data_IF_143095804366
#
_entry.id   IF_143095804366
#
_cell.length_a   1.000
_cell.length_b   1.000
_cell.length_c   1.000
_cell.angle_alpha   90.00
_cell.angle_beta   90.00
_cell.angle_gamma   90.00
#
_symmetry.space_group_name_H-M   'P 1'
#
loop_
_entity.id
_entity.type
_entity.pdbx_description
1 polymer ?
#
# COMPACT_ATOMS: atom_id res chain seq x y z
N UNK A 1 34.95 -15.15 13.35
CA UNK A 1 34.46 -14.17 12.13
C UNK A 1 33.50 -14.56 11.04
N UNK A 2 32.38 -14.09 10.85
CA UNK A 2 31.57 -14.29 9.62
C UNK A 2 31.77 -12.57 8.84
N UNK A 3 32.55 -13.12 7.54
CA UNK A 3 32.57 -12.18 6.56
C UNK A 3 31.70 -12.14 5.88
N UNK A 4 30.66 -11.02 5.64
CA UNK A 4 29.36 -11.03 4.72
C UNK A 4 30.21 -10.30 3.81
N UNK A 5 30.11 -11.25 2.25
CA UNK A 5 30.26 -10.45 1.06
C UNK A 5 29.57 -9.77 0.69
N UNK A 6 29.49 -8.56 0.64
CA UNK A 6 29.18 -8.09 -0.13
C UNK A 6 29.29 -8.05 -1.84
N UNK A 7 29.28 -9.10 -2.41
CA UNK A 7 28.96 -9.05 -3.80
C UNK A 7 27.49 -8.55 -4.34
N UNK A 8 28.04 -7.16 -4.95
CA UNK A 8 27.01 -6.88 -6.03
C UNK A 8 25.81 -6.34 -6.19
N UNK A 9 25.02 -5.25 -5.42
CA UNK A 9 23.91 -4.61 -5.81
C UNK A 9 23.68 -3.21 -4.89
N UNK A 10 24.41 -2.29 -4.86
CA UNK A 10 24.73 -0.97 -4.19
C UNK A 10 25.26 0.14 -5.31
N UNK A 11 25.44 -0.09 -6.25
CA UNK A 11 25.45 1.23 -7.34
C UNK A 11 24.85 1.62 -8.30
N UNK A 12 23.68 0.66 -8.57
CA UNK A 12 22.37 1.30 -9.72
C UNK A 12 21.32 2.23 -9.15
N UNK A 13 20.71 2.39 -8.47
CA UNK A 13 19.75 4.07 -8.13
C UNK A 13 20.25 4.98 -7.81
N UNK A 14 21.45 5.40 -7.55
CA UNK A 14 22.06 6.27 -7.65
C UNK A 14 22.22 7.08 -8.70
N UNK A 15 22.33 6.44 -10.04
CA UNK A 15 22.33 6.86 -10.66
C UNK A 15 20.93 7.74 -11.94
N UNK A 16 19.77 7.49 -11.05
CA UNK A 16 18.67 7.71 -11.63
C UNK A 16 17.90 9.44 -11.43
N UNK A 17 18.54 9.68 -10.51
CA UNK A 17 18.64 11.41 -9.99
C UNK A 17 18.87 12.34 -11.39
N UNK A 18 18.45 12.82 -12.44
CA UNK A 18 18.82 13.43 -13.18
C UNK A 18 18.29 14.49 -13.38
N UNK A 19 18.49 15.80 -13.57
CA UNK A 19 18.61 17.35 -13.02
C UNK A 19 17.30 17.87 -14.27
N UNK A 20 16.90 16.96 -14.97
CA UNK A 20 16.28 16.94 -16.31
C UNK A 20 15.25 15.36 -16.65
N UNK A 21 15.48 14.93 -15.60
CA UNK A 21 14.66 13.44 -15.69
C UNK A 21 13.31 13.38 -15.78
N UNK A 22 12.54 14.72 -16.06
CA UNK A 22 10.53 14.79 -16.56
C UNK A 22 10.94 15.65 -17.90
N UNK A 23 12.51 16.07 -18.69
CA UNK A 23 11.81 16.73 -19.54
C UNK A 23 11.97 15.53 -21.05
N UNK A 24 10.38 16.03 -21.63
CA UNK A 24 9.70 15.71 -22.31
C UNK A 24 9.01 14.28 -22.38
N UNK A 25 8.65 14.13 -21.07
CA UNK A 25 8.21 12.93 -20.58
C UNK A 25 6.57 13.75 -20.28
N UNK A 26 5.26 13.17 -20.83
CA UNK A 26 4.11 13.30 -20.32
C UNK A 26 4.08 12.67 -18.87
N UNK A 27 2.79 13.67 -18.04
CA UNK A 27 2.27 13.20 -16.70
C UNK A 27 1.02 13.08 -17.04
N UNK A 28 0.55 11.73 -16.54
CA UNK A 28 -1.25 12.03 -16.61
C UNK A 28 -1.32 11.69 -15.34
N UNK A 29 -2.18 12.34 -14.85
CA UNK A 29 -2.84 12.91 -13.12
C UNK A 29 -4.38 11.76 -13.40
N UNK A 30 -4.13 11.05 -12.21
CA UNK A 30 -5.90 10.47 -11.67
C UNK A 30 -6.40 11.51 -11.40
N UNK A 31 -7.88 11.88 -10.85
CA UNK A 31 -8.42 12.60 -10.36
C UNK A 31 -8.99 12.29 -9.62
N UNK A 32 -9.95 11.77 -10.17
CA UNK A 32 -11.37 10.77 -9.58
C UNK A 32 -10.29 9.75 -8.63
N UNK A 33 -11.23 9.40 -7.13
CA UNK A 33 -11.68 10.14 -6.44
C UNK A 33 -11.00 11.28 -5.77
N UNK A 34 -9.36 11.05 -5.71
CA UNK A 34 -8.90 11.85 -4.68
C UNK A 34 -9.23 13.94 -5.20
N UNK A 35 -10.33 14.15 -6.06
CA UNK A 35 -10.72 15.70 -6.29
C UNK A 35 -11.88 15.54 -5.05
N UNK A 36 -11.78 14.91 -4.16
CA UNK A 36 -12.78 14.88 -3.13
C UNK A 36 -12.13 15.54 -2.10
N UNK A 37 -10.44 15.15 -1.91
CA UNK A 37 -9.67 15.59 -0.83
C UNK A 37 -9.39 17.15 -1.35
N UNK A 38 -9.89 17.84 -2.11
CA UNK A 38 -9.77 19.30 -2.36
C UNK A 38 -10.73 19.98 -1.15
N UNK A 39 -11.74 19.12 -0.94
CA UNK A 39 -12.77 19.88 -0.30
C UNK A 39 -12.38 19.86 1.17
N UNK A 40 -11.58 19.20 1.70
CA UNK A 40 -10.98 18.79 2.50
C UNK A 40 -9.74 19.00 3.36
N UNK A 41 -9.03 19.20 2.32
CA UNK A 41 -7.04 19.79 2.60
C UNK A 41 -6.91 20.92 1.38
N UNK A 42 -5.61 21.86 1.64
CA UNK A 42 -5.01 22.56 0.63
C UNK A 42 -4.51 21.35 -0.57
N UNK A 43 -4.52 20.02 -0.37
CA UNK A 43 -3.58 19.05 -1.18
C UNK A 43 -3.94 19.04 -2.84
N UNK A 44 -5.35 19.80 -3.51
CA UNK A 44 -5.17 19.93 -4.63
C UNK A 44 -4.74 21.41 -4.51
N UNK A 45 -4.30 22.62 -4.08
CA UNK A 45 -3.99 23.63 -4.43
C UNK A 45 -2.96 23.38 -4.41
N UNK A 46 -2.08 23.05 -3.71
CA UNK A 46 -0.66 22.44 -4.03
C UNK A 46 -0.36 21.59 -5.22
N UNK A 47 -1.30 20.71 -5.47
CA UNK A 47 -1.09 20.46 -6.61
C UNK A 47 -1.33 20.77 -7.94
N UNK A 48 -2.29 21.69 -8.17
CA UNK A 48 -2.33 22.30 -9.16
C UNK A 48 -1.42 23.43 -9.21
N UNK A 49 -0.54 23.81 -8.15
CA UNK A 49 0.68 24.89 -8.24
C UNK A 49 2.09 24.12 -8.77
N UNK A 50 1.63 22.92 -8.83
CA UNK A 50 3.57 22.65 -9.12
C UNK A 50 3.58 22.27 -10.51
N UNK A 51 3.07 23.36 -11.37
CA UNK A 51 3.70 23.90 -12.50
C UNK A 51 4.39 25.24 -12.26
N UNK A 52 3.81 25.58 -11.13
CA UNK A 52 4.56 27.20 -10.58
C UNK A 52 5.58 26.58 -10.40
N UNK A 53 5.56 26.02 -9.31
CA UNK A 53 6.45 25.25 -8.17
C UNK A 53 8.16 24.64 -8.95
N UNK A 54 7.33 23.88 -9.98
CA UNK A 54 8.78 23.45 -10.42
C UNK A 54 8.82 23.88 -12.10
N UNK A 55 10.16 23.84 -12.76
CA UNK A 55 10.81 24.45 -13.65
C UNK A 55 10.20 23.49 -14.57
N UNK A 56 9.23 22.99 -15.12
CA UNK A 56 8.78 22.51 -15.90
C UNK A 56 8.18 22.65 -17.34
N UNK A 57 9.16 23.67 -17.50
CA UNK A 57 9.43 24.72 -19.11
C UNK A 57 9.40 23.36 -20.31
N UNK A 58 9.21 22.67 -20.00
CA UNK A 58 9.79 21.24 -21.29
C UNK A 58 9.18 20.13 -20.61
N UNK A 59 8.32 20.00 -19.35
CA UNK A 59 7.50 18.93 -19.24
C UNK A 59 5.78 19.17 -19.67
N UNK A 60 5.47 18.11 -21.05
CA UNK A 60 4.11 18.88 -21.50
C UNK A 60 3.08 17.95 -20.42
N UNK A 61 3.09 18.79 -19.37
CA UNK A 61 1.90 18.53 -18.39
C UNK A 61 0.15 18.88 -19.16
N UNK A 62 -0.01 17.26 -20.03
CA UNK A 62 -1.36 17.22 -20.39
C UNK A 62 -2.07 16.89 -18.90
N UNK A 63 -2.44 18.01 -19.07
CA UNK A 63 -3.86 17.29 -17.95
C UNK A 63 -4.78 16.76 -18.26
N UNK A 64 -4.10 15.47 -18.94
CA UNK A 64 -5.68 14.32 -18.90
C UNK A 64 -5.96 14.15 -17.86
N UNK A 65 -7.75 14.52 -17.64
CA UNK A 65 -8.41 14.20 -16.45
C UNK A 65 -8.60 12.34 -17.23
N UNK A 66 -7.74 11.44 -16.64
CA UNK A 66 -8.11 10.39 -16.43
C UNK A 66 -9.38 9.57 -15.45
N UNK A 67 -10.65 9.29 -15.77
CA UNK A 67 -11.21 8.51 -15.05
C UNK A 67 -10.67 6.83 -15.02
N UNK A 68 -10.20 6.44 -14.18
CA UNK A 68 -9.60 5.05 -14.20
C UNK A 68 -10.67 3.82 -14.09
N UNK A 69 -11.33 3.21 -15.04
CA UNK A 69 -12.11 2.53 -14.74
C UNK A 69 -11.73 1.62 -14.03
N UNK A 70 -12.99 1.00 -12.74
CA UNK A 70 -12.78 0.07 -11.48
C UNK A 70 -12.21 0.72 -10.41
N UNK A 71 -11.85 2.09 -10.44
CA UNK A 71 -11.18 2.94 -9.77
C UNK A 71 -11.98 2.25 -7.80
N UNK A 72 -13.41 2.75 -8.13
CA UNK A 72 -14.22 2.46 -7.05
C UNK A 72 -13.91 1.11 -6.32
N UNK A 73 -13.60 -0.12 -7.14
CA UNK A 73 -13.11 -1.38 -6.98
C UNK A 73 -11.71 -1.50 -6.33
N UNK A 74 -10.81 -0.53 -6.88
CA UNK A 74 -9.38 -0.58 -6.59
C UNK A 74 -9.60 -0.12 -4.96
N UNK A 75 -9.86 0.99 -4.91
CA UNK A 75 -10.27 1.88 -3.42
C UNK A 75 -10.86 1.12 -2.15
N UNK A 76 -11.70 0.16 -2.74
CA UNK A 76 -12.80 -0.64 -1.87
C UNK A 76 -11.67 -1.72 -1.23
N UNK A 77 -11.39 -2.08 -0.30
CA UNK A 77 -10.25 -3.13 0.29
C UNK A 77 -10.85 -4.45 0.69
N UNK A 78 -12.40 -4.31 0.69
CA UNK A 78 -13.02 -5.77 0.45
C UNK A 78 -13.44 -6.10 -1.20
N UNK A 79 -13.58 -5.03 -1.91
CA UNK A 79 -13.55 -5.73 -2.91
C UNK A 79 -12.49 -5.72 -3.92
N UNK A 80 -11.48 -4.93 -3.94
CA UNK A 80 -9.74 -5.46 -4.76
C UNK A 80 -9.50 -6.64 -4.23
N UNK A 81 -9.54 -6.74 -3.08
CA UNK A 81 -9.07 -8.25 -2.82
C UNK A 81 -8.11 -8.68 -1.87
N UNK A 82 -7.53 -6.66 -1.33
CA UNK A 82 -6.45 -6.62 -0.76
C UNK A 82 -6.76 -7.25 1.14
N UNK A 83 -7.54 -6.57 1.64
CA UNK A 83 -7.94 -7.20 3.09
C UNK A 83 -7.71 -8.62 3.23
N UNK A 84 -8.36 -9.51 1.76
CA UNK A 84 -7.98 -11.26 1.60
C UNK A 84 -6.84 -11.31 2.14
N UNK A 85 -6.08 -10.80 1.66
CA UNK A 85 -4.79 -11.16 1.28
C UNK A 85 -4.06 -11.01 2.29
N UNK A 86 -4.43 -9.39 3.20
CA UNK A 86 -3.64 -9.05 4.47
C UNK A 86 -3.61 -10.05 5.57
N UNK A 87 -4.91 -10.42 5.60
CA UNK A 87 -5.46 -11.17 6.36
C UNK A 87 -4.71 -12.79 6.45
N UNK A 88 -4.89 -13.06 5.48
CA UNK A 88 -3.86 -14.36 5.08
C UNK A 88 -2.71 -14.48 4.96
N UNK A 89 -2.04 -13.17 5.02
CA UNK A 89 -0.54 -13.25 4.90
C UNK A 89 0.31 -12.96 6.36
N UNK A 90 -1.15 -12.28 7.04
CA UNK A 90 -0.49 -11.61 8.66
C UNK A 90 -0.93 -13.25 9.79
N UNK A 91 -1.52 -13.98 9.08
CA UNK A 91 -1.59 -15.69 9.82
C UNK A 91 -0.63 -16.53 9.30
N UNK A 92 -0.37 -16.79 7.67
CA UNK A 92 0.77 -17.32 7.62
C UNK A 92 2.24 -16.68 7.91
N UNK A 93 2.57 -15.76 8.19
CA UNK A 93 3.96 -14.84 8.64
C UNK A 93 4.09 -15.15 10.12
N UNK A 94 3.35 -15.17 11.27
CA UNK A 94 3.64 -15.73 12.28
C UNK A 94 4.52 -16.84 12.64
N UNK A 95 3.55 -17.79 12.04
CA UNK A 95 4.13 -19.41 12.03
C UNK A 95 5.57 -19.23 11.80
N UNK A 96 6.50 -18.85 11.42
CA UNK A 96 7.94 -18.96 11.19
C UNK A 96 8.60 -18.04 11.93
N UNK A 97 7.90 -17.04 13.11
CA UNK A 97 8.99 -16.67 13.95
C UNK A 97 9.44 -17.78 15.10
N UNK A 98 10.68 -17.87 15.05
CA UNK A 98 11.34 -19.03 16.15
C UNK A 98 12.39 -18.47 16.93
N UNK A 99 12.40 -17.38 16.92
CA UNK A 99 13.28 -16.47 17.90
C UNK A 99 12.12 -15.64 18.50
N UNK A 100 10.89 -15.00 18.26
CA UNK A 100 9.66 -13.88 18.83
C UNK A 100 9.28 -14.84 20.14
N UNK A 101 9.05 -14.47 21.53
CA UNK A 101 8.30 -14.97 22.77
C UNK A 101 6.89 -15.05 22.03
N UNK A 102 6.29 -14.09 20.78
CA UNK A 102 5.27 -14.56 20.43
C UNK A 102 5.35 -15.42 19.04
N UNK A 103 4.61 -16.54 19.04
CA UNK A 103 4.46 -17.66 18.35
C UNK A 103 3.62 -17.59 17.59
N UNK A 104 2.46 -17.09 18.22
CA UNK A 104 1.52 -17.37 17.39
C UNK A 104 0.49 -16.26 17.13
N UNK A 105 -0.59 -16.19 16.30
CA UNK A 105 -1.57 -15.03 16.31
C UNK A 105 -2.35 -14.96 17.76
N UNK A 106 -2.56 -16.27 18.38
CA UNK A 106 -3.41 -16.26 19.55
C UNK A 106 -2.45 -15.62 20.81
N UNK A 107 -0.98 -15.97 20.60
CA UNK A 107 -0.31 -15.04 21.71
C UNK A 107 -0.32 -13.80 21.75
N UNK A 108 -0.15 -13.09 20.13
CA UNK A 108 -0.59 -12.16 19.84
C UNK A 108 -1.81 -11.54 20.64
N UNK A 109 -3.13 -12.19 20.26
CA UNK A 109 -4.43 -11.45 20.71
C UNK A 109 -4.51 -11.69 22.27
N UNK A 110 -3.70 -12.82 22.86
CA UNK A 110 -3.56 -12.95 24.80
C UNK A 110 -2.92 -12.06 25.24
N UNK A 111 -1.85 -11.33 24.40
CA UNK A 111 -1.02 -10.36 25.05
C UNK A 111 -1.80 -9.16 25.44
N UNK A 112 -1.97 -8.82 24.32
CA UNK A 112 -3.46 -7.60 23.63
C UNK A 112 -4.33 -7.23 24.41
N UNK A 113 -4.96 -8.70 24.89
CA UNK A 113 -5.76 -8.49 25.41
C UNK A 113 -5.85 -8.29 27.47
N UNK A 114 -4.30 -8.43 27.47
CA UNK A 114 -3.67 -8.84 29.28
C UNK A 114 -2.87 -8.10 29.34
N UNK A 115 -2.75 -6.82 28.07
CA UNK A 115 -1.67 -5.03 28.13
C UNK A 115 -2.66 -4.08 27.57
N UNK A 116 -4.16 -4.19 27.31
CA UNK A 116 -4.69 -3.25 27.41
C UNK A 116 -4.01 -1.73 27.27
N UNK A 117 -3.15 -1.16 27.72
CA UNK A 117 -2.67 -0.05 27.78
C UNK A 117 -1.85 0.37 27.01
N UNK A 118 -1.03 -1.03 26.80
CA UNK A 118 0.24 -0.84 25.75
C UNK A 118 -0.23 -1.34 24.46
N UNK A 119 -1.76 -1.77 24.11
CA UNK A 119 -2.07 -2.44 23.34
C UNK A 119 -2.46 -1.33 22.21
N UNK A 120 -1.40 0.00 21.95
CA UNK A 120 -1.45 1.05 20.77
C UNK A 120 -1.96 0.61 19.38
N UNK A 121 -3.17 -0.52 19.36
CA UNK A 121 -3.64 -0.07 18.04
C UNK A 121 -4.56 1.15 18.83
N UNK A 122 -4.42 1.98 17.92
CA UNK A 122 -5.10 3.15 18.35
C UNK A 122 -6.31 2.87 17.68
N UNK A 123 -7.58 2.77 18.03
CA UNK A 123 -9.07 3.53 17.41
C UNK A 123 -8.87 3.76 16.52
N UNK A 124 -8.66 3.96 15.10
CA UNK A 124 -9.09 4.33 14.03
C UNK A 124 -10.65 4.91 14.12
N UNK A 125 -10.81 5.94 14.86
CA UNK A 125 -12.07 6.12 15.28
C UNK A 125 -12.90 4.94 15.97
N UNK A 126 -13.60 4.51 15.38
CA UNK A 126 -14.94 3.53 15.94
C UNK A 126 -14.03 2.11 15.87
N UNK A 127 -12.98 2.43 15.00
CA UNK A 127 -12.69 0.84 14.65
C UNK A 127 -11.74 0.38 15.62
N UNK A 128 -11.94 -0.75 16.62
CA UNK A 128 -10.68 -1.05 17.37
C UNK A 128 -9.84 -2.41 17.08
N UNK A 129 -8.89 -2.24 16.50
CA UNK A 129 -7.58 -2.26 15.73
C UNK A 129 -7.06 -3.91 15.76
N UNK A 130 -7.41 -4.36 17.35
CA UNK A 130 -7.38 -5.74 17.64
C UNK A 130 -8.30 -6.49 17.29
N UNK A 131 -9.29 -6.22 16.25
CA UNK A 131 -10.01 -7.13 15.52
C UNK A 131 -9.22 -7.41 14.15
N UNK A 132 -8.06 -6.72 13.47
CA UNK A 132 -7.53 -7.64 12.29
C UNK A 132 -6.80 -8.81 13.34
N UNK A 133 -6.38 -8.75 14.08
CA UNK A 133 -5.44 -10.01 14.77
C UNK A 133 -6.73 -11.34 14.59
N UNK A 134 -7.53 -10.67 15.47
CA UNK A 134 -8.75 -11.85 15.53
C UNK A 134 -9.17 -12.19 14.02
N UNK A 135 -9.68 -11.44 13.32
CA UNK A 135 -10.16 -11.42 11.77
C UNK A 135 -8.78 -12.32 10.90
N UNK A 136 -7.40 -12.09 11.13
CA UNK A 136 -6.91 -12.76 10.52
C UNK A 136 -6.47 -14.23 11.10
N UNK A 137 -6.48 -14.95 12.53
CA UNK A 137 -6.75 -15.56 13.25
C UNK A 137 -7.59 -17.06 12.94
N UNK A 138 -8.92 -16.33 12.28
CA UNK A 138 -9.83 -17.36 11.59
C UNK A 138 -9.65 -17.70 10.56
N UNK A 139 -8.40 -17.27 9.52
CA UNK A 139 -7.67 -17.64 8.44
C UNK A 139 -6.88 -19.02 8.42
N UNK A 140 -7.21 -19.56 6.84
CA UNK A 140 -6.22 -20.84 7.71
C UNK A 140 -4.97 -20.64 6.55
N UNK A 141 -4.49 -18.82 6.88
CA UNK A 141 -3.64 -18.83 5.42
C UNK A 141 -3.97 -18.39 4.27
N UNK A 142 -3.04 -18.72 3.37
CA UNK A 142 -3.09 -18.11 1.46
C UNK A 142 -3.92 -19.81 1.17
N UNK A 143 -5.11 -19.87 1.12
CA UNK A 143 -5.72 -21.28 0.26
C UNK A 143 -5.89 -20.64 -1.22
N UNK A 144 -7.05 -21.90 -2.12
CA UNK A 144 -7.56 -21.43 -2.96
C UNK A 144 -8.60 -20.11 -2.97
N UNK A 145 -9.13 -19.37 -2.24
CA UNK A 145 -9.91 -18.80 -2.32
C UNK A 145 -9.31 -17.48 -2.55
N UNK A 146 -8.56 -17.63 -0.90
CA UNK A 146 -7.22 -16.09 -1.03
C UNK A 146 -6.32 -16.28 -2.32
N UNK A 147 -5.92 -17.59 -2.99
CA UNK A 147 -5.06 -17.09 -4.45
C UNK A 147 -5.98 -16.85 -5.35
N UNK A 148 -6.85 -16.67 -5.36
CA UNK A 148 -8.25 -15.69 -6.61
C UNK A 148 -8.34 -14.36 -5.87
N UNK A 149 -8.77 -14.46 -5.02
CA UNK A 149 -8.18 -12.92 -4.90
C UNK A 149 -7.08 -12.39 -4.52
N UNK A 150 -6.04 -12.49 -4.05
CA UNK A 150 -4.83 -12.05 -5.24
C UNK A 150 -4.55 -11.89 -6.23
N UNK A 151 -5.22 -12.97 -7.49
CA UNK A 151 -4.87 -12.69 -8.63
C UNK A 151 -5.80 -11.61 -9.35
N UNK A 152 -6.91 -11.61 -8.89
CA UNK A 152 -7.90 -10.18 -9.15
C UNK A 152 -7.46 -9.07 -8.68
N UNK A 153 -6.58 -9.12 -7.24
CA UNK A 153 -5.92 -7.58 -6.96
C UNK A 153 -4.51 -7.76 -8.34
N UNK A 154 -4.03 -8.51 -8.79
CA UNK A 154 -2.82 -8.46 -9.77
C UNK A 154 -3.61 -8.19 -10.97
N UNK A 155 -4.33 -8.50 -11.32
CA UNK A 155 -5.10 -8.15 -12.50
C UNK A 155 -5.45 -6.58 -12.41
N UNK A 156 -6.16 -6.14 -11.23
CA UNK A 156 -6.21 -4.96 -11.14
C UNK A 156 -5.45 -3.96 -11.58
N UNK A 157 -4.39 -3.91 -10.67
CA UNK A 157 -2.61 -3.40 -10.83
C UNK A 157 -2.58 -3.22 -11.97
N UNK A 158 -2.51 -4.48 -13.02
CA UNK A 158 -1.88 -4.13 -14.15
C UNK A 158 -2.82 -3.49 -15.07
N UNK A 159 -4.24 -3.51 -14.62
CA UNK A 159 -5.33 -2.83 -15.66
C UNK A 159 -4.92 -1.33 -16.01
N UNK A 160 -4.17 -0.59 -14.61
CA UNK A 160 -3.65 0.27 -14.34
C UNK A 160 -2.53 1.08 -15.36
N UNK A 161 -1.72 0.17 -15.42
CA UNK A 161 -0.39 -0.05 -16.05
C UNK A 161 -0.69 0.13 -18.11
N UNK A 162 -1.67 -0.51 -18.28
CA UNK A 162 -1.79 -0.53 -19.86
C UNK A 162 -2.87 0.49 -20.70
N UNK A 163 -3.56 1.44 -19.82
CA UNK A 163 -4.11 2.26 -20.15
C UNK A 163 -3.11 3.71 -20.09
#
# INVERSE_FOLDING_TARGET
EVKWGTTGVKETWRKFPTKNGLKLKKLDVVRNPFVILSTRSNALTCFLLLPENFDLGKVQLLFMIWETSNIDVILDPFQSGETVEILAETSSNLQGLTESPMRSLADIIAFNMNNPDFGILESFGNFDGRKIFIAADFTNGIGEEERKSIEKKEKLSRLETAS
#
